data_IF_014755280456
#
_entry.id   IF_014755280456
#
_cell.length_a   1.000
_cell.length_b   1.000
_cell.length_c   1.000
_cell.angle_alpha   90.00
_cell.angle_beta   90.00
_cell.angle_gamma   90.00
#
_symmetry.space_group_name_H-M   'P 1'
#
loop_
_entity.id
_entity.type
_entity.pdbx_description
1 polymer ?
#
# COMPACT_ATOMS: atom_id res chain seq x y z
N UNK A 1 -29.84 -8.19 16.40
CA UNK A 1 -30.59 -7.92 18.42
C UNK A 1 -29.29 -8.03 19.39
N UNK A 2 -28.61 -9.00 18.67
CA UNK A 2 -27.68 -10.24 20.31
C UNK A 2 -26.01 -9.14 20.08
N UNK A 3 -25.73 -8.10 19.39
CA UNK A 3 -24.36 -7.73 18.91
C UNK A 3 -24.76 -6.12 19.52
N UNK A 4 -25.89 -5.66 19.58
CA UNK A 4 -26.03 -4.29 20.57
C UNK A 4 -25.42 -3.99 21.91
N UNK A 5 -24.68 -3.03 22.14
CA UNK A 5 -24.75 -2.99 23.61
C UNK A 5 -26.02 -2.93 24.54
N UNK A 6 -26.09 -2.96 26.35
CA UNK A 6 -26.89 -3.36 26.78
C UNK A 6 -27.41 -1.61 27.29
N UNK A 7 -26.30 -1.07 27.36
CA UNK A 7 -26.52 0.48 27.99
C UNK A 7 -25.30 1.57 27.39
N UNK A 8 -25.53 2.85 27.65
CA UNK A 8 -24.20 3.46 27.32
C UNK A 8 -24.30 4.55 28.32
N UNK A 9 -23.41 5.30 29.13
CA UNK A 9 -23.10 6.28 29.40
C UNK A 9 -22.20 7.15 29.41
N UNK A 10 -22.81 8.53 29.47
CA UNK A 10 -21.75 9.35 28.10
C UNK A 10 -21.44 10.19 29.83
N UNK A 11 -20.02 10.56 29.88
CA UNK A 11 -19.50 11.42 30.82
C UNK A 11 -18.66 12.54 29.88
N UNK A 12 -18.05 13.44 30.78
CA UNK A 12 -17.87 14.53 29.97
C UNK A 12 -16.96 14.57 29.23
N UNK A 13 -15.89 13.32 29.64
CA UNK A 13 -14.55 13.50 28.56
C UNK A 13 -14.96 12.11 27.99
N UNK A 14 -15.04 11.12 28.21
CA UNK A 14 -15.25 9.55 28.30
C UNK A 14 -16.75 9.53 27.73
N UNK A 15 -17.21 8.03 27.34
CA UNK A 15 -18.48 7.50 27.53
C UNK A 15 -18.04 5.75 27.82
N UNK A 16 -18.96 4.94 28.56
CA UNK A 16 -18.99 3.71 28.97
C UNK A 16 -19.69 3.06 28.09
N UNK A 17 -19.85 1.61 27.41
CA UNK A 17 -20.96 0.75 26.67
C UNK A 17 -20.56 -0.08 27.35
N UNK A 18 -21.86 -1.16 28.31
CA UNK A 18 -21.15 -2.20 29.08
C UNK A 18 -19.95 -1.84 30.20
N UNK A 19 -18.97 -2.72 30.07
CA UNK A 19 -17.95 -2.90 30.86
C UNK A 19 -16.71 -2.29 29.97
N UNK A 20 -16.70 -1.28 28.83
CA UNK A 20 -15.83 -1.18 28.13
C UNK A 20 -15.58 0.65 28.03
N UNK A 21 -14.47 1.10 28.67
CA UNK A 21 -14.25 2.53 28.30
C UNK A 21 -13.93 3.35 27.33
N UNK A 22 -14.87 4.23 26.82
CA UNK A 22 -14.23 4.57 25.66
C UNK A 22 -13.82 6.21 25.35
N UNK A 23 -13.40 6.79 24.59
CA UNK A 23 -13.31 8.30 24.31
C UNK A 23 -13.39 8.27 22.54
N UNK A 24 -13.92 8.92 22.17
CA UNK A 24 -13.43 9.73 20.95
C UNK A 24 -13.05 11.23 21.25
N UNK A 25 -12.17 11.15 20.17
CA UNK A 25 -10.92 12.98 20.05
C UNK A 25 -11.00 12.76 18.46
N UNK A 26 -10.86 14.02 18.10
CA UNK A 26 -10.62 15.08 16.58
C UNK A 26 -9.68 15.12 16.39
N UNK A 27 -8.59 15.35 14.88
CA UNK A 27 -7.93 16.17 14.82
C UNK A 27 -8.37 17.78 14.65
N UNK A 28 -8.15 18.19 15.60
CA UNK A 28 -8.51 19.44 15.11
C UNK A 28 -6.67 20.58 14.10
N UNK A 29 -5.70 20.38 14.55
CA UNK A 29 -4.73 20.87 13.39
C UNK A 29 -3.95 20.05 12.50
N UNK A 30 -4.34 19.72 11.42
CA UNK A 30 -2.97 18.94 10.40
C UNK A 30 -1.79 20.09 10.22
N UNK A 31 -0.78 19.25 9.46
CA UNK A 31 0.59 19.44 9.25
C UNK A 31 0.21 20.32 7.81
N UNK A 32 1.14 21.68 7.37
CA UNK A 32 1.17 22.02 6.14
C UNK A 32 1.10 20.85 4.86
N UNK A 33 1.84 19.62 5.20
CA UNK A 33 1.94 18.51 4.33
C UNK A 33 2.04 17.01 5.15
N UNK A 34 0.56 16.77 5.00
CA UNK A 34 0.18 15.88 5.51
C UNK A 34 0.63 14.30 4.18
N UNK A 35 1.09 13.26 5.41
CA UNK A 35 1.72 12.32 4.87
C UNK A 35 0.97 11.02 5.06
N UNK A 36 0.61 10.06 3.91
CA UNK A 36 -0.48 8.97 4.36
C UNK A 36 -0.16 8.14 6.01
N UNK A 37 1.44 8.56 6.13
CA UNK A 37 2.00 7.76 7.18
C UNK A 37 1.47 7.74 8.29
N UNK A 38 0.66 8.82 9.04
CA UNK A 38 -0.54 9.44 9.83
C UNK A 38 -1.20 8.15 10.31
N UNK A 39 -1.92 7.56 9.09
CA UNK A 39 -2.87 6.42 9.34
C UNK A 39 -2.07 5.31 9.89
N UNK A 40 -0.60 4.74 9.12
CA UNK A 40 -0.37 3.56 9.14
C UNK A 40 0.49 3.91 10.52
N UNK A 41 1.12 4.94 11.42
CA UNK A 41 1.65 4.79 12.63
C UNK A 41 0.24 4.74 13.99
N UNK A 42 -0.90 5.44 13.13
CA UNK A 42 -2.00 4.97 14.38
C UNK A 42 -2.76 3.71 14.43
N UNK A 43 -2.38 2.83 12.79
CA UNK A 43 -2.76 1.61 13.35
C UNK A 43 -1.68 0.72 13.67
N UNK A 44 -0.42 1.33 13.55
CA UNK A 44 0.52 0.20 13.87
C UNK A 44 0.85 0.25 16.04
N UNK A 45 -0.08 1.19 16.23
CA UNK A 45 0.37 1.40 17.84
C UNK A 45 -0.43 0.04 18.64
N UNK A 46 -0.95 -0.97 18.30
CA UNK A 46 -1.24 -2.09 18.65
C UNK A 46 -3.00 -1.44 19.52
N UNK A 47 -2.65 -0.89 19.44
CA UNK A 47 -4.10 -0.31 20.60
C UNK A 47 -5.26 -0.51 19.65
N UNK A 48 -6.54 -0.81 20.32
CA UNK A 48 -7.85 -0.56 19.85
C UNK A 48 -8.57 0.60 19.53
N UNK A 49 -8.69 1.15 18.36
CA UNK A 49 -8.79 2.10 17.55
C UNK A 49 -10.13 1.91 16.52
N UNK A 50 -10.70 3.03 16.21
CA UNK A 50 -11.36 3.13 15.16
C UNK A 50 -10.73 4.18 14.56
N UNK A 51 -10.46 4.48 13.67
CA UNK A 51 -10.20 5.59 12.99
C UNK A 51 -11.13 6.22 11.65
N UNK A 52 -12.37 7.26 11.97
CA UNK A 52 -13.36 7.62 11.02
C UNK A 52 -12.47 9.22 10.29
N UNK A 53 -12.76 8.69 8.88
CA UNK A 53 -12.38 9.98 8.36
C UNK A 53 -14.07 10.95 7.23
N UNK A 54 -14.49 11.60 8.16
CA UNK A 54 -15.88 12.10 7.70
C UNK A 54 -15.09 13.03 6.34
N UNK A 55 -15.81 12.77 4.82
CA UNK A 55 -15.74 13.56 4.08
C UNK A 55 -16.90 14.46 3.68
N UNK A 56 -17.23 15.24 3.29
CA UNK A 56 -18.13 15.81 2.53
C UNK A 56 -17.95 17.10 1.73
N UNK A 57 -18.67 17.21 0.44
CA UNK A 57 -18.56 17.80 -1.00
C UNK A 57 -18.79 19.07 -0.77
N UNK A 58 -17.98 20.11 -0.78
CA UNK A 58 -18.68 21.59 -1.19
C UNK A 58 -19.53 22.05 -3.32
N UNK A 59 -20.62 22.46 -3.15
CA UNK A 59 -20.84 22.56 -4.33
C UNK A 59 -19.07 23.81 -5.14
N UNK A 60 -19.45 23.57 -6.27
CA UNK A 60 -18.02 24.23 -6.89
C UNK A 60 -18.07 25.63 -6.91
N UNK A 61 -19.55 26.14 -6.90
CA UNK A 61 -19.37 27.47 -6.69
C UNK A 61 -19.60 28.26 -5.07
N UNK A 62 -19.93 27.64 -4.64
CA UNK A 62 -19.83 27.53 -3.12
C UNK A 62 -18.12 27.78 -2.72
N UNK A 63 -17.65 26.51 -2.84
CA UNK A 63 -16.25 26.37 -2.88
C UNK A 63 -15.49 27.79 -2.92
N UNK A 64 -15.68 28.06 -4.31
CA UNK A 64 -14.99 29.30 -5.32
C UNK A 64 -15.34 30.73 -4.02
N UNK A 65 -16.63 30.59 -3.27
CA UNK A 65 -17.16 31.86 -2.75
C UNK A 65 -16.40 31.97 -1.73
N UNK A 66 -16.13 30.93 -0.85
CA UNK A 66 -15.48 30.44 0.66
C UNK A 66 -14.08 30.67 0.29
N UNK A 67 -13.31 30.19 -0.34
CA UNK A 67 -11.94 31.04 -0.38
C UNK A 67 -11.81 32.49 -0.78
N UNK A 68 -12.21 32.55 -1.75
CA UNK A 68 -12.49 34.18 -2.22
C UNK A 68 -12.87 34.56 -0.66
N UNK A 69 -13.65 34.99 -0.20
CA UNK A 69 -13.78 35.41 1.01
C UNK A 69 -13.19 34.95 2.57
N UNK A 70 -12.55 34.24 2.09
CA UNK A 70 -11.02 33.85 3.07
C UNK A 70 -10.17 34.68 2.82
N UNK A 71 -9.35 34.97 1.26
CA UNK A 71 -8.57 35.87 0.95
C UNK A 71 -8.57 37.50 1.33
N UNK A 72 -10.20 37.69 1.20
CA UNK A 72 -10.33 38.92 1.10
C UNK A 72 -10.38 39.47 2.61
N UNK A 73 -10.96 38.29 3.68
CA UNK A 73 -10.45 38.68 4.86
C UNK A 73 -9.36 39.00 5.30
N UNK A 74 -8.07 37.90 5.12
CA UNK A 74 -6.92 37.95 5.07
C UNK A 74 -6.29 39.51 4.87
N UNK A 75 -6.17 39.62 3.26
CA UNK A 75 -6.34 41.09 2.41
C UNK A 75 -6.66 42.41 3.56
N UNK A 76 -8.07 42.10 3.88
CA UNK A 76 -8.09 43.26 5.22
C UNK A 76 -7.92 43.16 6.28
N UNK A 77 -7.07 41.85 6.91
CA UNK A 77 -6.57 42.46 8.14
C UNK A 77 -5.02 43.11 7.78
N UNK A 78 -4.54 42.30 6.83
CA UNK A 78 -3.46 43.08 6.46
C UNK A 78 -3.41 44.42 6.29
N UNK A 79 -4.40 44.73 5.32
CA UNK A 79 -4.72 46.47 5.37
C UNK A 79 -4.81 47.26 6.51
N UNK A 80 -5.44 47.10 7.36
CA UNK A 80 -5.80 47.02 8.50
C UNK A 80 -4.60 47.12 9.62
N UNK A 81 -3.73 46.13 9.58
CA UNK A 81 -2.35 46.18 10.06
C UNK A 81 -1.60 47.81 9.66
N UNK A 82 -1.40 47.36 8.31
CA UNK A 82 -0.44 48.39 7.33
C UNK A 82 -0.77 50.36 8.06
N UNK A 83 -2.19 50.16 8.20
CA UNK A 83 -2.76 51.41 8.53
C UNK A 83 -2.14 51.81 9.64
N UNK A 84 -2.16 50.87 10.94
CA UNK A 84 -2.50 51.11 11.96
C UNK A 84 -0.46 51.34 12.24
N UNK A 85 0.29 50.53 11.31
CA UNK A 85 1.77 50.52 11.77
C UNK A 85 2.02 52.25 11.31
N UNK A 86 1.25 52.61 10.38
CA UNK A 86 1.50 53.54 9.52
C UNK A 86 1.31 54.77 10.45
N UNK A 87 -0.02 54.94 11.60
CA UNK A 87 -0.25 56.03 12.14
C UNK A 87 0.52 55.86 13.94
N UNK A 88 0.90 54.91 13.99
CA UNK A 88 2.29 54.66 15.02
C UNK A 88 3.95 55.13 14.44
N UNK A 89 3.93 55.52 13.55
CA UNK A 89 5.19 55.93 12.87
C UNK A 89 6.51 54.71 12.89
N UNK A 90 5.30 53.41 12.78
CA UNK A 90 6.75 52.34 12.88
C UNK A 90 6.87 51.78 11.39
N UNK A 91 7.56 52.23 10.42
CA UNK A 91 8.32 52.11 9.45
C UNK A 91 8.51 50.73 9.22
N UNK A 92 9.18 50.44 9.96
CA UNK A 92 9.78 48.92 9.88
C UNK A 92 9.15 47.43 10.16
N UNK A 93 7.75 48.00 10.20
CA UNK A 93 6.93 46.87 11.00
C UNK A 93 6.13 45.34 9.80
N UNK A 94 7.65 44.70 9.71
CA UNK A 94 7.24 43.89 8.34
C UNK A 94 5.77 43.24 8.88
N UNK A 95 5.18 42.75 7.75
CA UNK A 95 4.03 41.75 8.13
C UNK A 95 4.35 40.63 8.57
N UNK A 96 3.88 39.94 9.54
CA UNK A 96 4.27 38.67 10.25
C UNK A 96 3.73 37.76 8.72
N UNK A 97 4.99 37.00 8.65
CA UNK A 97 5.51 36.01 7.89
C UNK A 97 4.59 34.92 7.91
N UNK A 98 3.88 34.87 8.95
CA UNK A 98 2.63 34.01 9.05
C UNK A 98 1.51 34.43 8.02
N UNK A 99 0.99 35.23 8.30
CA UNK A 99 -0.05 35.67 7.48
C UNK A 99 0.32 35.50 5.68
N UNK A 100 1.39 36.35 5.40
CA UNK A 100 1.60 35.54 4.25
C UNK A 100 1.45 34.73 4.03
N UNK A 101 2.06 33.45 4.78
CA UNK A 101 1.98 32.37 4.12
C UNK A 101 0.56 31.95 4.39
N UNK A 102 -0.08 32.05 5.03
CA UNK A 102 -1.39 31.78 5.34
C UNK A 102 -2.10 32.23 3.85
N UNK A 103 -1.91 33.70 3.30
CA UNK A 103 -2.27 34.06 2.22
C UNK A 103 -2.46 33.33 0.97
N UNK A 104 -0.77 33.51 1.02
CA UNK A 104 -0.44 32.18 -0.10
C UNK A 104 -0.82 30.88 -0.41
N UNK A 105 -1.07 30.59 0.44
CA UNK A 105 -1.54 28.74 0.82
C UNK A 105 -3.08 28.91 0.34
N UNK A 106 -3.80 29.97 1.13
CA UNK A 106 -5.29 30.28 -0.03
C UNK A 106 -5.69 30.47 -1.21
N UNK A 107 -3.95 31.24 -2.00
CA UNK A 107 -4.39 31.80 -3.20
C UNK A 107 -4.13 29.89 -3.90
N UNK A 108 -2.96 29.48 -3.45
CA UNK A 108 -2.63 28.36 -3.96
C UNK A 108 -4.12 27.67 -3.91
N UNK A 109 -4.88 27.39 -2.96
CA UNK A 109 -6.07 26.70 -3.18
C UNK A 109 -7.16 27.37 -3.97
N UNK A 110 -6.92 28.60 -4.29
CA UNK A 110 -8.21 28.87 -5.18
C UNK A 110 -7.65 28.64 -6.56
N UNK A 111 -6.14 28.41 -6.89
CA UNK A 111 -5.72 28.21 -8.40
C UNK A 111 -6.41 26.45 -8.39
N UNK A 112 -5.84 26.12 -7.34
CA UNK A 112 -5.93 24.37 -7.57
C UNK A 112 -7.40 24.64 -7.98
N UNK A 113 -8.53 24.82 -7.41
CA UNK A 113 -10.25 24.87 -7.80
C UNK A 113 -10.46 25.17 -8.93
N UNK A 114 -9.71 26.31 -9.54
CA UNK A 114 -9.94 26.84 -10.80
C UNK A 114 -9.38 26.49 -11.92
N UNK A 115 -8.19 26.43 -11.59
CA UNK A 115 -7.21 25.89 -13.01
C UNK A 115 -7.11 24.55 -12.81
N UNK A 116 -7.24 23.46 -11.72
CA UNK A 116 -6.38 22.28 -11.86
C UNK A 116 -7.59 21.06 -11.75
N UNK A 117 -9.27 21.29 -12.19
CA UNK A 117 -10.28 20.88 -11.55
C UNK A 117 -10.10 19.89 -10.22
N UNK A 118 -9.69 20.50 -9.08
CA UNK A 118 -9.99 20.10 -8.07
C UNK A 118 -10.86 20.45 -7.27
N UNK A 119 -11.61 19.48 -6.30
CA UNK A 119 -12.78 20.20 -5.83
C UNK A 119 -12.55 20.23 -4.07
N UNK A 120 -13.24 21.18 -3.48
CA UNK A 120 -13.08 21.09 -2.01
C UNK A 120 -14.05 20.43 -1.06
N UNK A 121 -13.51 19.69 -0.32
CA UNK A 121 -14.03 19.26 1.10
C UNK A 121 -14.58 19.58 2.08
N UNK A 122 -15.46 19.25 2.78
CA UNK A 122 -15.05 19.58 4.44
C UNK A 122 -14.91 17.93 5.16
N UNK A 123 -13.93 17.97 5.70
CA UNK A 123 -12.86 16.88 6.21
C UNK A 123 -13.03 16.71 7.60
N UNK A 124 -13.52 15.47 8.36
CA UNK A 124 -13.42 15.67 9.62
C UNK A 124 -12.57 14.26 10.29
N UNK A 125 -11.17 14.42 10.93
CA UNK A 125 -10.96 12.94 11.10
C UNK A 125 -10.88 12.50 12.55
N UNK A 126 -11.69 11.84 12.94
CA UNK A 126 -12.08 11.05 14.60
C UNK A 126 -10.96 9.97 14.49
N UNK A 127 -11.32 9.66 16.26
CA UNK A 127 -10.65 8.48 16.64
C UNK A 127 -11.62 8.12 17.73
N UNK A 128 -12.03 6.96 17.65
CA UNK A 128 -12.32 6.46 18.85
C UNK A 128 -11.32 5.51 19.06
N UNK A 129 -11.17 5.07 20.85
CA UNK A 129 -9.77 4.46 21.46
C UNK A 129 -11.18 3.99 22.53
N UNK A 130 -10.97 2.27 22.79
CA UNK A 130 -11.30 1.40 23.81
C UNK A 130 -10.12 1.11 24.54
N UNK A 131 -10.93 0.94 25.68
CA UNK A 131 -9.90 0.43 26.98
C UNK A 131 -10.95 -0.56 27.77
N UNK A 132 -10.33 -1.75 28.16
CA UNK A 132 -10.98 -2.43 29.55
C UNK A 132 -10.91 -1.52 30.66
N UNK A 133 -10.11 -0.65 30.90
CA UNK A 133 -10.30 0.49 32.22
C UNK A 133 -10.06 2.06 31.64
N UNK A 134 -10.41 2.83 32.80
CA UNK A 134 -10.13 4.50 32.60
C UNK A 134 -8.62 4.39 32.70
N UNK A 135 -7.82 4.17 33.48
CA UNK A 135 -5.99 4.04 33.82
C UNK A 135 -6.11 3.83 31.92
N UNK A 136 -6.31 2.32 31.42
CA UNK A 136 -5.49 1.94 30.24
C UNK A 136 -6.18 3.12 29.14
N UNK A 137 -7.41 3.83 29.22
CA UNK A 137 -7.95 4.52 28.36
C UNK A 137 -7.20 6.09 28.32
N UNK A 138 -6.54 6.01 29.31
CA UNK A 138 -5.75 7.56 29.55
C UNK A 138 -4.25 7.11 29.17
N UNK A 139 -3.48 6.17 29.22
CA UNK A 139 -2.79 5.57 28.76
C UNK A 139 -2.33 5.44 27.23
N UNK A 140 -3.41 4.54 26.80
CA UNK A 140 -3.85 4.91 25.56
C UNK A 140 -3.79 5.81 25.11
N UNK A 141 -4.89 7.10 25.13
CA UNK A 141 -4.39 8.31 24.68
C UNK A 141 -3.49 9.24 24.38
N UNK A 142 -2.67 9.07 25.74
CA UNK A 142 -1.07 9.39 25.61
C UNK A 142 -0.41 8.96 24.50
N UNK A 143 -0.59 7.75 24.33
CA UNK A 143 -0.07 7.04 23.37
C UNK A 143 0.17 7.67 21.42
N UNK A 144 -1.67 7.57 21.90
CA UNK A 144 -2.30 8.29 20.51
C UNK A 144 -1.87 9.78 20.54
N UNK A 145 -1.99 10.59 20.97
CA UNK A 145 -1.47 12.18 21.52
C UNK A 145 -0.47 12.12 20.90
N UNK A 146 1.25 11.29 21.25
CA UNK A 146 2.28 11.15 21.09
C UNK A 146 2.74 10.90 19.66
N UNK A 147 1.88 9.95 19.15
CA UNK A 147 1.51 9.62 17.59
C UNK A 147 1.32 11.08 16.73
N UNK A 148 0.23 11.12 16.87
CA UNK A 148 -0.54 12.33 16.80
C UNK A 148 0.76 13.64 16.77
N UNK A 149 1.33 13.80 17.82
CA UNK A 149 2.30 15.43 17.28
C UNK A 149 3.45 14.88 16.89
N UNK A 150 3.62 13.49 16.78
CA UNK A 150 5.07 12.77 15.72
C UNK A 150 4.82 13.61 14.41
N UNK A 151 3.41 12.85 14.08
CA UNK A 151 2.94 13.67 12.87
C UNK A 151 2.76 14.54 12.22
N UNK A 152 2.33 15.76 13.17
CA UNK A 152 2.51 17.28 13.06
C UNK A 152 0.94 17.31 13.42
N UNK A 153 0.57 16.29 13.97
CA UNK A 153 -1.51 16.60 14.00
C UNK A 153 -1.26 17.24 15.75
N UNK A 154 -2.38 18.01 15.59
CA UNK A 154 -3.01 18.50 17.08
C UNK A 154 -4.52 17.68 16.94
N UNK A 155 -4.13 16.86 18.85
CA UNK A 155 -5.66 16.44 18.57
C UNK A 155 -6.74 17.48 18.78
N UNK A 156 -8.08 17.37 19.00
CA UNK A 156 -9.35 18.36 20.23
C UNK A 156 -9.50 17.36 20.70
N UNK A 157 -10.41 18.17 21.47
CA UNK A 157 -11.19 17.23 22.81
C UNK A 157 -13.00 17.66 22.88
N UNK A 158 -13.43 16.45 22.95
CA UNK A 158 -15.33 16.49 22.82
C UNK A 158 -15.57 16.58 24.06
N UNK A 159 -15.55 17.74 24.91
CA UNK A 159 -16.13 17.98 25.69
C UNK A 159 -17.44 18.03 26.38
N UNK A 160 -18.02 17.09 26.71
CA UNK A 160 -19.70 16.62 26.72
C UNK A 160 -20.56 16.31 25.69
N UNK A 161 -19.64 16.09 24.39
CA UNK A 161 -19.68 15.95 23.10
C UNK A 161 -19.57 14.38 22.43
N UNK A 162 -19.22 13.57 23.65
CA UNK A 162 -19.14 11.95 23.34
C UNK A 162 -19.99 11.36 22.76
N UNK A 163 -21.52 11.58 22.76
CA UNK A 163 -22.63 10.98 22.37
C UNK A 163 -22.34 11.57 20.72
N UNK A 164 -22.19 12.66 20.48
CA UNK A 164 -22.28 12.72 19.00
C UNK A 164 -20.77 12.58 18.15
N UNK A 165 -19.32 12.11 18.94
CA UNK A 165 -18.43 11.95 18.13
C UNK A 165 -18.40 10.36 18.54
N UNK A 166 -19.08 9.35 19.01
CA UNK A 166 -19.23 8.07 18.87
C UNK A 166 -20.24 8.13 17.55
N UNK A 167 -21.42 9.00 17.27
CA UNK A 167 -22.31 8.13 16.21
C UNK A 167 -21.61 9.58 15.09
N UNK A 168 -20.72 9.99 14.65
CA UNK A 168 -20.07 10.25 14.12
C UNK A 168 -18.79 9.52 12.91
N UNK A 169 -18.72 8.47 14.30
CA UNK A 169 -17.52 7.56 13.95
C UNK A 169 -18.39 6.07 13.31
N UNK A 170 -19.73 6.15 13.83
CA UNK A 170 -20.44 4.85 12.91
C UNK A 170 -20.76 5.51 11.95
N UNK A 171 -20.92 4.24 11.11
CA UNK A 171 -21.38 4.05 9.58
C UNK A 171 -22.82 4.82 9.11
N UNK A 172 -23.33 5.21 10.15
CA UNK A 172 -24.81 5.78 10.27
C UNK A 172 -25.67 6.74 9.09
N UNK A 173 -24.22 7.34 8.34
CA UNK A 173 -24.24 8.59 7.72
C UNK A 173 -24.81 9.69 8.07
N UNK A 174 -24.83 9.80 9.76
CA UNK A 174 -25.24 11.16 10.09
C UNK A 174 -23.67 11.68 11.05
N UNK A 175 -23.66 13.29 10.25
CA UNK A 175 -22.85 13.87 10.62
C UNK A 175 -23.16 15.51 10.97
N UNK A 176 -22.98 15.72 12.02
CA UNK A 176 -23.16 16.79 13.00
C UNK A 176 -21.98 17.87 12.45
N UNK A 177 -22.36 19.24 12.07
CA UNK A 177 -21.61 20.30 11.24
C UNK A 177 -21.20 20.77 12.63
N UNK A 178 -20.14 20.42 12.93
CA UNK A 178 -19.18 21.15 14.03
C UNK A 178 -18.30 22.16 13.31
N UNK A 179 -18.06 22.88 14.35
CA UNK A 179 -16.37 24.19 13.86
C UNK A 179 -15.55 23.29 13.72
N UNK A 180 -14.90 22.06 14.12
CA UNK A 180 -13.88 21.59 13.97
C UNK A 180 -13.81 20.75 12.61
N UNK A 181 -14.74 21.34 11.60
CA UNK A 181 -14.86 20.48 10.15
C UNK A 181 -13.43 21.59 9.14
N UNK A 182 -12.47 20.55 8.54
CA UNK A 182 -11.44 21.16 8.00
C UNK A 182 -11.73 21.23 6.54
N UNK A 183 -11.71 23.00 5.80
CA UNK A 183 -11.53 22.42 4.42
C UNK A 183 -10.48 22.52 3.91
N UNK A 184 -10.03 21.01 2.83
CA UNK A 184 -9.10 20.73 2.18
C UNK A 184 -9.11 20.14 0.75
N UNK A 185 -8.51 20.46 -0.15
CA UNK A 185 -8.81 20.25 -1.92
C UNK A 185 -8.72 18.51 -1.85
N UNK A 186 -9.07 17.91 -3.28
CA UNK A 186 -9.29 16.81 -3.05
C UNK A 186 -7.83 15.98 -2.70
N UNK A 187 -6.59 16.80 -3.19
CA UNK A 187 -5.20 15.93 -3.41
C UNK A 187 -4.61 15.64 -1.52
N UNK A 188 -5.63 16.89 -0.86
CA UNK A 188 -4.65 16.75 0.81
C UNK A 188 -6.18 15.60 1.49
N UNK A 189 -7.29 15.05 0.46
CA UNK A 189 -8.09 14.20 1.10
C UNK A 189 -7.51 13.16 0.89
N UNK A 190 -7.10 12.44 -0.38
CA UNK A 190 -6.63 11.50 -1.18
C UNK A 190 -5.83 11.07 0.28
N UNK A 191 -4.54 11.75 0.94
CA UNK A 191 -4.07 11.24 1.78
C UNK A 191 -4.44 10.27 2.82
N UNK A 192 -5.71 10.67 3.19
CA UNK A 192 -6.74 10.10 3.93
C UNK A 192 -7.21 8.79 3.37
N UNK A 193 -7.09 8.38 2.65
CA UNK A 193 -7.71 7.04 2.17
C UNK A 193 -6.81 5.83 2.81
N UNK A 194 -7.37 4.84 3.28
CA UNK A 194 -6.61 3.71 3.99
C UNK A 194 -6.21 2.67 3.11
N UNK A 195 -5.69 3.57 2.05
CA UNK A 195 -5.44 1.96 0.85
C UNK A 195 -3.86 2.02 0.88
N UNK A 196 -3.38 2.03 1.97
CA UNK A 196 -1.83 1.61 2.28
C UNK A 196 -1.51 -0.05 1.85
N UNK A 197 -2.03 -1.08 2.52
CA UNK A 197 -1.89 -2.48 2.45
C UNK A 197 -2.52 -2.60 0.67
N UNK A 198 -2.05 -3.29 0.16
CA UNK A 198 -2.49 -4.49 -0.24
C UNK A 198 -2.44 -5.67 -0.20
N UNK A 199 -3.67 -5.98 0.22
CA UNK A 199 -3.72 -7.43 0.86
C UNK A 199 -4.07 -8.48 -0.31
N UNK A 200 -3.35 -9.71 -0.74
CA UNK A 200 -3.68 -10.47 -1.46
C UNK A 200 -3.69 -12.16 -0.89
N UNK A 201 -4.83 -12.60 -1.13
CA UNK A 201 -5.34 -13.57 -0.74
C UNK A 201 -6.47 -14.24 -2.00
N UNK A 202 -5.50 -15.31 -2.70
CA UNK A 202 -6.29 -16.01 -3.80
C UNK A 202 -6.79 -17.35 -3.23
N UNK A 203 -7.52 -17.90 -3.92
CA UNK A 203 -8.61 -19.20 -3.16
C UNK A 203 -7.28 -20.94 -3.76
N UNK A 204 -7.16 -21.42 -3.23
CA UNK A 204 -6.89 -22.51 -3.80
C UNK A 204 -4.74 -21.80 -4.46
N UNK A 205 -4.53 -21.57 -3.63
CA UNK A 205 -2.86 -20.76 -3.86
C UNK A 205 -1.97 -20.86 -2.96
N UNK A 206 -0.96 -20.48 -3.26
CA UNK A 206 0.57 -20.90 -2.34
C UNK A 206 0.83 -19.65 -1.52
N UNK A 207 1.71 -20.23 -0.37
CA UNK A 207 1.32 -19.23 0.91
C UNK A 207 3.02 -18.33 0.12
N UNK A 208 3.49 -17.30 0.47
CA UNK A 208 4.22 -16.19 0.27
C UNK A 208 4.69 -15.72 1.33
N UNK A 209 4.06 -15.58 2.53
CA UNK A 209 4.47 -15.09 3.71
C UNK A 209 3.23 -13.75 4.56
N UNK A 210 3.93 -13.34 5.64
CA UNK A 210 3.08 -12.38 6.14
C UNK A 210 3.25 -10.73 5.53
N UNK A 211 2.20 -10.11 5.49
CA UNK A 211 2.27 -8.54 4.73
C UNK A 211 3.03 -8.06 5.78
N UNK A 212 3.56 -7.44 5.67
CA UNK A 212 4.90 -6.40 6.70
C UNK A 212 3.87 -5.93 7.47
N UNK A 213 3.39 -4.55 6.96
CA UNK A 213 2.13 -3.78 7.40
C UNK A 213 1.03 -4.16 8.13
N UNK A 214 0.45 -5.03 7.37
CA UNK A 214 -1.11 -5.38 8.11
C UNK A 214 -0.71 -7.22 8.55
N UNK A 215 0.26 -7.64 9.25
CA UNK A 215 0.55 -8.85 9.27
C UNK A 215 -0.08 -9.92 8.71
N UNK A 216 -1.22 -9.56 8.08
CA UNK A 216 -2.16 -10.68 6.89
C UNK A 216 -1.27 -11.30 5.96
N UNK A 217 -2.09 -12.37 5.97
CA UNK A 217 -1.60 -13.56 5.23
C UNK A 217 -1.14 -13.66 3.74
N UNK A 218 -0.44 -13.62 2.78
CA UNK A 218 -0.06 -13.16 1.68
C UNK A 218 -0.06 -15.08 0.80
N UNK A 219 -1.35 -15.35 0.20
CA UNK A 219 -1.88 -16.24 -0.76
C UNK A 219 -2.15 -15.54 -2.15
N UNK A 220 -1.11 -16.23 -2.57
CA UNK A 220 -1.39 -15.94 -4.56
C UNK A 220 -0.51 -17.08 -5.08
N UNK A 221 -1.71 -17.42 -6.22
CA UNK A 221 -1.38 -17.95 -7.38
C UNK A 221 -0.54 -17.25 -8.47
N UNK A 222 0.61 -17.16 -8.87
CA UNK A 222 1.35 -17.12 -9.96
C UNK A 222 0.68 -17.32 -11.37
N UNK A 223 0.35 -18.12 -11.58
CA UNK A 223 -0.16 -18.58 -12.55
C UNK A 223 -1.34 -18.01 -13.03
N UNK A 224 -2.40 -18.01 -12.05
CA UNK A 224 -3.64 -17.14 -12.26
C UNK A 224 -4.01 -15.76 -11.73
N UNK A 225 -2.78 -15.40 -11.53
CA UNK A 225 -3.17 -13.99 -10.69
C UNK A 225 -1.82 -13.26 -11.77
N UNK A 226 -0.91 -13.26 -12.68
CA UNK A 226 -0.04 -13.07 -13.32
C UNK A 226 -0.77 -13.11 -15.10
N UNK A 227 -0.25 -12.10 -15.74
CA UNK A 227 -0.42 -12.56 -17.11
C UNK A 227 0.85 -12.92 -17.83
N UNK A 228 1.64 -12.82 -16.99
CA UNK A 228 3.09 -13.32 -17.48
C UNK A 228 3.96 -14.09 -16.12
N UNK A 229 3.67 -15.36 -16.02
CA UNK A 229 4.51 -16.01 -14.47
C UNK A 229 5.52 -15.79 -14.10
N UNK A 230 6.31 -15.53 -15.09
CA UNK A 230 7.79 -15.42 -15.17
C UNK A 230 8.33 -14.75 -13.84
N UNK A 231 9.64 -14.58 -13.35
CA UNK A 231 10.64 -13.69 -12.42
C UNK A 231 11.34 -13.98 -12.20
N UNK A 232 11.75 -12.85 -11.18
CA UNK A 232 13.42 -12.95 -11.02
C UNK A 232 14.18 -12.85 -9.63
N UNK A 233 14.76 -13.76 -8.84
CA UNK A 233 15.06 -13.61 -7.45
C UNK A 233 15.91 -12.80 -7.72
N UNK A 234 16.47 -11.73 -6.96
CA UNK A 234 17.65 -10.79 -6.91
C UNK A 234 17.90 -10.42 -5.42
N UNK A 235 19.26 -11.23 -5.06
CA UNK A 235 19.29 -10.79 -3.61
C UNK A 235 21.10 -10.54 -3.72
N UNK A 236 21.61 -9.92 -2.42
CA UNK A 236 22.89 -10.30 -1.85
C UNK A 236 23.19 -11.54 -1.49
N UNK A 237 24.57 -11.69 -1.78
CA UNK A 237 24.98 -13.20 -1.16
C UNK A 237 24.98 -13.10 0.15
N UNK A 238 24.04 -14.27 0.64
CA UNK A 238 23.71 -14.34 1.92
C UNK A 238 22.60 -14.37 2.54
N UNK A 239 21.75 -13.33 1.86
CA UNK A 239 20.41 -13.16 2.55
C UNK A 239 19.43 -14.22 2.36
N UNK A 240 19.10 -15.07 1.85
CA UNK A 240 18.35 -16.09 1.85
C UNK A 240 17.80 -16.59 0.26
N UNK A 241 18.40 -15.90 -1.20
CA UNK A 241 18.02 -16.38 -1.98
C UNK A 241 17.16 -17.63 -1.93
N UNK A 242 18.33 -18.35 -2.10
CA UNK A 242 18.58 -20.28 -2.37
C UNK A 242 16.99 -20.86 -1.60
N UNK A 243 17.12 -20.19 -0.13
CA UNK A 243 16.04 -20.78 0.29
C UNK A 243 15.21 -19.86 0.00
N UNK A 244 14.78 -18.97 -0.16
CA UNK A 244 13.59 -18.23 -0.60
C UNK A 244 12.89 -19.18 -1.66
N UNK A 245 13.58 -19.64 -2.77
CA UNK A 245 13.24 -20.54 -3.81
C UNK A 245 12.77 -21.84 -3.60
N UNK A 246 14.14 -22.49 -2.83
CA UNK A 246 13.51 -23.64 -2.30
C UNK A 246 12.10 -23.97 -1.53
N UNK A 247 12.00 -22.90 -0.75
CA UNK A 247 10.35 -22.76 -0.17
C UNK A 247 9.49 -22.36 -1.03
N UNK A 248 9.56 -21.85 -2.14
CA UNK A 248 8.84 -21.39 -3.19
C UNK A 248 8.22 -22.81 -3.92
N UNK A 249 9.74 -23.25 -4.43
CA UNK A 249 9.09 -25.29 -4.56
C UNK A 249 8.40 -26.21 -4.02
N UNK A 250 9.03 -26.21 -2.76
CA UNK A 250 8.22 -26.52 -1.54
C UNK A 250 6.37 -26.35 -1.82
N UNK A 251 6.28 -25.25 -1.62
CA UNK A 251 5.12 -25.07 -1.22
C UNK A 251 4.17 -24.85 -2.44
N UNK A 252 4.70 -25.45 -3.79
CA UNK A 252 4.33 -25.35 -5.34
C UNK A 252 4.38 -26.96 -5.22
N UNK A 253 5.34 -27.39 -4.84
CA UNK A 253 4.95 -29.24 -4.55
C UNK A 253 3.97 -29.72 -3.89
N UNK A 254 3.87 -28.86 -3.11
CA UNK A 254 2.66 -29.15 -1.85
C UNK A 254 1.09 -28.93 -2.22
N UNK A 255 0.70 -27.47 -3.05
CA UNK A 255 0.08 -27.01 -3.46
C UNK A 255 -0.89 -27.23 -4.37
N UNK A 256 -0.13 -28.30 -5.62
CA UNK A 256 -0.36 -28.24 -6.86
C UNK A 256 -0.48 -29.96 -7.29
N UNK A 257 -1.22 -30.89 -6.99
CA UNK A 257 -1.16 -32.12 -7.30
C UNK A 257 -0.13 -32.34 -8.85
N UNK A 258 -0.44 -31.62 -10.01
CA UNK A 258 -0.50 -31.72 -11.12
C UNK A 258 1.19 -30.77 -11.37
N UNK A 259 1.93 -30.53 -10.77
CA UNK A 259 2.78 -29.79 -11.07
C UNK A 259 4.24 -30.39 -11.33
N UNK A 260 4.64 -30.63 -12.77
CA UNK A 260 6.42 -31.08 -13.10
C UNK A 260 6.71 -29.98 -12.41
N UNK A 261 7.75 -30.19 -11.86
CA UNK A 261 9.15 -28.84 -11.65
C UNK A 261 10.38 -29.41 -11.97
N UNK A 262 10.77 -28.43 -12.96
CA UNK A 262 12.20 -28.87 -13.40
C UNK A 262 13.19 -27.72 -13.18
N UNK A 263 14.21 -28.18 -12.46
CA UNK A 263 15.22 -27.58 -11.80
C UNK A 263 16.61 -27.57 -12.77
N UNK A 264 17.50 -26.28 -13.18
CA UNK A 264 18.55 -26.17 -13.54
C UNK A 264 19.60 -25.52 -12.90
N UNK A 265 20.12 -26.93 -12.28
CA UNK A 265 20.72 -26.08 -10.95
C UNK A 265 22.76 -26.48 -11.31
N UNK A 266 23.64 -25.32 -11.62
CA UNK A 266 24.74 -24.80 -12.15
C UNK A 266 25.56 -25.33 -10.44
N UNK A 267 24.96 -24.90 -9.56
CA UNK A 267 25.45 -24.65 -7.93
C UNK A 267 25.72 -25.85 -7.70
N UNK A 268 24.78 -26.87 -7.78
CA UNK A 268 24.47 -27.79 -7.05
C UNK A 268 23.71 -27.78 -5.18
N UNK A 269 22.91 -26.11 -5.41
CA UNK A 269 21.96 -26.36 -4.33
C UNK A 269 21.23 -26.83 -4.56
N UNK A 270 20.03 -27.33 -5.57
CA UNK A 270 18.59 -27.99 -5.30
C UNK A 270 18.86 -29.50 -5.24
N UNK A 271 19.46 -30.31 -5.20
CA UNK A 271 19.66 -31.74 -5.69
C UNK A 271 19.00 -32.65 -4.29
N UNK A 272 19.53 -32.41 -3.17
CA UNK A 272 18.81 -32.56 -1.84
C UNK A 272 17.10 -32.20 -1.85
N UNK A 273 16.94 -31.47 -2.40
CA UNK A 273 15.45 -31.23 -2.16
C UNK A 273 14.91 -31.88 -3.31
N UNK A 274 14.96 -32.44 -4.59
CA UNK A 274 14.91 -32.90 -5.73
C UNK A 274 14.46 -35.10 -5.26
N UNK A 275 15.75 -35.23 -4.30
CA UNK A 275 15.82 -36.71 -3.71
C UNK A 275 15.04 -36.97 -2.90
N UNK A 276 14.55 -35.66 -1.73
CA UNK A 276 13.79 -35.85 -0.71
C UNK A 276 12.08 -35.75 -1.25
N UNK A 277 12.01 -35.42 -2.55
CA UNK A 277 10.55 -35.37 -3.38
C UNK A 277 10.20 -36.73 -4.26
N UNK A 278 11.53 -37.29 -4.09
CA UNK A 278 11.55 -38.53 -4.97
C UNK A 278 11.45 -38.45 -6.50
N UNK A 279 12.36 -37.25 -6.66
CA UNK A 279 12.32 -36.38 -8.11
C UNK A 279 13.97 -37.21 -8.58
N UNK A 280 14.33 -37.43 -9.54
CA UNK A 280 15.28 -37.18 -10.39
C UNK A 280 16.44 -36.49 -10.65
N UNK A 281 17.39 -36.94 -10.29
CA UNK A 281 18.64 -35.94 -10.14
C UNK A 281 19.91 -36.54 -11.42
N UNK A 282 19.28 -36.12 -12.41
CA UNK A 282 20.30 -35.63 -13.59
C UNK A 282 21.98 -34.95 -13.99
N UNK A 283 23.12 -35.95 -13.35
CA UNK A 283 24.04 -34.96 -13.55
C UNK A 283 25.11 -35.18 -14.88
N UNK A 284 25.13 -33.78 -15.26
CA UNK A 284 26.34 -33.71 -16.30
C UNK A 284 27.38 -33.35 -16.03
N UNK A 285 28.56 -34.27 -16.02
CA UNK A 285 30.12 -33.65 -15.88
C UNK A 285 31.09 -34.75 -16.76
N UNK A 286 32.01 -34.28 -16.98
CA UNK A 286 33.12 -35.04 -17.24
C UNK A 286 33.13 -36.31 -16.45
N UNK A 287 33.13 -37.46 -16.94
CA UNK A 287 32.81 -38.88 -17.40
C UNK A 287 31.22 -39.04 -16.38
N UNK A 288 30.63 -38.48 -16.52
CA UNK A 288 29.26 -38.67 -16.26
C UNK A 288 28.40 -40.36 -17.14
N UNK A 289 28.25 -40.82 -16.23
CA UNK A 289 26.95 -41.63 -17.19
C UNK A 289 25.66 -41.35 -17.85
N UNK A 290 25.34 -40.34 -17.64
CA UNK A 290 24.17 -39.41 -17.90
C UNK A 290 24.43 -38.79 -19.26
N UNK A 291 24.31 -39.14 -20.45
CA UNK A 291 24.14 -38.25 -21.88
C UNK A 291 22.97 -37.64 -22.36
N UNK A 292 22.66 -36.63 -23.00
CA UNK A 292 21.65 -35.77 -23.48
C UNK A 292 22.19 -36.53 -25.09
N UNK A 293 21.13 -37.09 -25.47
CA UNK A 293 21.16 -37.28 -27.57
C UNK A 293 20.28 -36.50 -27.86
N UNK A 294 21.32 -35.35 -28.59
CA UNK A 294 20.35 -34.61 -28.94
C UNK A 294 19.50 -34.35 -30.17
N UNK A 295 19.67 -35.89 -31.13
CA UNK A 295 18.83 -36.70 -31.76
C UNK A 295 17.71 -37.33 -31.42
N UNK A 296 17.37 -37.06 -29.88
CA UNK A 296 15.97 -38.16 -29.59
C UNK A 296 14.76 -37.12 -30.27
N UNK A 297 14.23 -38.31 -30.22
CA UNK A 297 12.66 -37.58 -30.87
C UNK A 297 11.54 -38.59 -30.33
N UNK A 298 10.48 -37.49 -29.85
CA UNK A 298 9.27 -38.28 -28.93
C UNK A 298 8.80 -38.66 -30.19
N UNK A 299 8.11 -39.32 -31.10
CA UNK A 299 7.04 -39.23 -31.85
C UNK A 299 6.13 -39.31 -31.59
N UNK A 300 5.06 -39.16 -30.32
CA UNK A 300 4.15 -39.04 -29.96
C UNK A 300 3.55 -37.44 -29.75
N UNK A 301 4.51 -36.80 -29.95
CA UNK A 301 4.15 -35.50 -30.84
C UNK A 301 3.81 -34.68 -31.85
N UNK A 302 3.95 -36.00 -32.87
CA UNK A 302 3.55 -35.96 -34.13
C UNK A 302 2.10 -35.73 -34.74
N UNK A 303 1.50 -36.45 -33.53
CA UNK A 303 -0.38 -36.40 -33.23
C UNK A 303 -0.85 -34.91 -33.81
N UNK A 304 0.21 -34.05 -33.08
CA UNK A 304 -0.09 -32.18 -33.19
C UNK A 304 0.28 -31.72 -34.62
N UNK A 305 -1.30 -31.69 -35.25
CA UNK A 305 -0.85 -30.91 -36.64
C UNK A 305 -0.47 -29.50 -36.73
N UNK A 306 -0.28 -28.49 -35.46
CA UNK A 306 -0.08 -27.31 -35.38
C UNK A 306 1.72 -27.41 -35.28
N UNK A 307 2.03 -27.78 -35.32
CA UNK A 307 3.79 -27.68 -34.90
C UNK A 307 4.58 -28.46 -35.58
N UNK A 308 5.33 -28.01 -36.27
CA UNK A 308 6.81 -28.38 -37.57
C UNK A 308 7.91 -29.15 -36.76
N UNK A 309 7.37 -29.73 -35.80
CA UNK A 309 8.77 -30.65 -34.63
C UNK A 309 9.95 -30.83 -35.27
N UNK A 310 9.59 -31.19 -36.53
CA UNK A 310 11.55 -31.41 -37.47
C UNK A 310 11.79 -30.53 -37.95
N UNK A 311 10.97 -29.22 -38.10
CA UNK A 311 11.70 -27.83 -38.03
C UNK A 311 12.24 -27.22 -37.12
N UNK A 312 11.55 -27.94 -36.23
CA UNK A 312 12.54 -26.57 -34.10
C UNK A 312 12.97 -28.03 -34.31
N UNK A 313 13.23 -29.46 -34.58
CA UNK A 313 14.52 -30.05 -34.27
C UNK A 313 15.23 -29.87 -35.00
N UNK A 314 15.30 -29.72 -36.48
CA UNK A 314 16.31 -29.13 -36.98
C UNK A 314 17.56 -28.00 -36.63
N UNK A 315 16.51 -26.65 -36.00
CA UNK A 315 16.46 -25.34 -35.77
C UNK A 315 17.65 -25.76 -34.53
N UNK A 316 17.44 -26.62 -33.35
CA UNK A 316 17.74 -26.82 -32.40
C UNK A 316 19.36 -27.54 -32.83
N UNK A 317 19.29 -28.67 -33.63
CA UNK A 317 20.52 -29.29 -34.14
C UNK A 317 21.40 -28.05 -34.46
N UNK A 318 21.39 -27.20 -35.29
CA UNK A 318 21.93 -26.14 -35.94
C UNK A 318 22.33 -25.14 -35.13
N UNK A 319 20.92 -24.81 -33.92
CA UNK A 319 22.08 -24.19 -33.06
C UNK A 319 22.81 -25.03 -31.70
N UNK A 320 22.76 -26.04 -31.39
CA UNK A 320 23.59 -26.80 -30.65
C UNK A 320 24.94 -27.13 -31.57
N UNK A 321 25.27 -27.70 -33.31
CA UNK A 321 26.36 -27.87 -33.24
C UNK A 321 26.91 -26.37 -33.62
N UNK A 322 26.19 -25.25 -34.22
CA UNK A 322 26.95 -23.84 -33.86
C UNK A 322 27.27 -23.16 -32.17
N UNK A 323 26.88 -23.84 -30.96
CA UNK A 323 27.58 -23.41 -29.66
C UNK A 323 28.82 -24.46 -29.75
N UNK A 324 29.00 -25.77 -30.73
CA UNK A 324 29.96 -26.30 -30.41
C UNK A 324 31.45 -26.10 -31.02
N UNK A 325 31.18 -25.59 -31.95
CA UNK A 325 32.42 -24.39 -32.51
C UNK A 325 32.20 -23.21 -33.08
N UNK A 326 32.35 -22.37 -31.85
CA UNK A 326 31.86 -20.82 -31.63
C UNK A 326 32.82 -19.77 -32.65
N UNK A 327 33.75 -20.70 -33.22
CA UNK A 327 34.46 -19.83 -34.07
C UNK A 327 34.10 -19.89 -35.37
N UNK A 328 34.04 -20.59 -35.47
CA UNK A 328 33.73 -20.94 -37.30
C UNK A 328 31.82 -21.45 -37.07
N UNK A 329 31.01 -20.56 -37.19
CA UNK A 329 29.60 -20.58 -37.75
C UNK A 329 29.36 -21.09 -39.34
N UNK A 330 28.58 -21.65 -38.71
CA UNK A 330 27.85 -22.87 -40.05
C UNK A 330 27.86 -22.05 -41.30
N UNK A 331 27.81 -22.40 -41.85
CA UNK A 331 28.18 -21.43 -43.79
C UNK A 331 26.30 -22.33 -44.35
N UNK A 332 25.95 -21.85 -44.90
CA UNK A 332 24.55 -21.88 -45.99
C UNK A 332 24.52 -23.36 -46.08
N UNK A 333 25.65 -24.17 -46.66
CA UNK A 333 25.72 -25.29 -47.31
C UNK A 333 25.91 -26.34 -46.11
N UNK A 334 26.66 -26.27 -45.04
CA UNK A 334 26.45 -26.81 -43.84
C UNK A 334 25.32 -26.89 -42.67
N UNK A 335 24.45 -25.32 -43.10
CA UNK A 335 22.75 -25.63 -42.58
C UNK A 335 21.88 -26.43 -43.47
N UNK A 336 21.98 -26.17 -44.73
CA UNK A 336 21.38 -27.40 -45.46
C UNK A 336 21.68 -28.69 -45.46
N UNK A 337 22.59 -28.87 -44.72
CA UNK A 337 23.07 -30.45 -44.51
C UNK A 337 22.38 -31.03 -43.00
N UNK A 338 22.28 -29.93 -41.96
CA UNK A 338 21.57 -30.04 -40.75
C UNK A 338 19.91 -30.24 -40.88
N UNK A 339 19.77 -29.80 -42.26
CA UNK A 339 18.30 -29.61 -42.27
C UNK A 339 17.34 -30.92 -43.35
N UNK A 340 18.75 -31.80 -43.67
CA UNK A 340 18.30 -32.80 -44.02
C UNK A 340 17.99 -34.31 -43.62
#
# INVERSE_FOLDING_TARGET
>A
LYCAPDYFDFKKDYFMFNNTYAKTIYIREYPSTATSEILTELLATGIEIMVTTNIETYDSAEARKLVQHQITAIDTDMAKREVKAAQHGNFSNQMPQRIKNQRDAMVSVYDKITMKDQKLFMTNMQILIKAESYEELNNNLEVIESTLKRSGCIKGEMAWEQEHGMCDCLPVGYQRKFGWLRTMPSESVAIFMPFNVKEMQMENSVYYGLNMLSHSIILFDRMKGLVNPSGFVLACPGSGKSFTVKREIVNVFLGYEDADILVIDPEREYWKLAEAFGGEVVKFSNGSKNHINPFDFDFRLLEDEEIDIIADKCQLLTSFISCMDSKHPLNAQEKSFVDR
#
